data_IF_017893557254
#
_entry.id   IF_017893557254
#
_cell.length_a   1.000
_cell.length_b   1.000
_cell.length_c   1.000
_cell.angle_alpha   90.00
_cell.angle_beta   90.00
_cell.angle_gamma   90.00
#
_symmetry.space_group_name_H-M   'P 1'
#
loop_
_entity.id
_entity.type
_entity.pdbx_description
1 polymer ?
#
# COMPACT_ATOMS: atom_id res chain seq x y z
N UNK A 1 5.37 -9.14 23.62
CA UNK A 1 4.28 -8.10 23.63
C UNK A 1 4.54 -7.61 22.60
N UNK A 2 3.40 -7.82 21.46
CA UNK A 2 4.03 -7.21 19.96
C UNK A 2 3.35 -5.64 20.24
N UNK A 3 4.91 -4.91 19.38
CA UNK A 3 4.38 -3.39 19.98
C UNK A 3 3.00 -3.07 18.91
N UNK A 4 2.60 -3.59 18.36
CA UNK A 4 1.24 -3.15 17.17
C UNK A 4 0.49 -3.65 17.92
N UNK A 5 -0.04 -4.15 18.84
CA UNK A 5 -1.13 -4.24 19.85
C UNK A 5 -1.53 -2.62 20.62
N UNK A 6 -0.55 -2.08 20.61
CA UNK A 6 -0.28 -0.48 21.07
C UNK A 6 -0.58 0.59 19.88
N UNK A 7 -0.59 0.42 18.82
CA UNK A 7 -1.56 1.14 17.40
C UNK A 7 -2.50 1.16 17.73
N UNK A 8 -2.89 -0.26 17.17
CA UNK A 8 -4.72 -0.74 17.36
C UNK A 8 -5.61 -0.48 18.49
N UNK A 9 -4.53 0.00 19.57
CA UNK A 9 -5.39 0.51 21.04
C UNK A 9 -5.41 2.27 20.82
N UNK A 10 -4.01 2.30 20.14
CA UNK A 10 -4.29 4.06 19.88
C UNK A 10 -5.82 4.44 19.09
N UNK A 11 -6.19 3.54 18.00
CA UNK A 11 -7.04 3.76 17.28
C UNK A 11 -7.19 3.47 16.28
N UNK A 12 -6.25 3.40 15.87
CA UNK A 12 -5.40 3.39 14.21
C UNK A 12 -5.83 2.06 13.49
N UNK A 13 -6.70 2.15 13.14
CA UNK A 13 -6.83 1.12 12.33
C UNK A 13 -6.46 1.42 10.74
N UNK A 14 -6.37 -0.21 10.16
CA UNK A 14 -6.14 0.24 8.54
C UNK A 14 -7.72 0.61 8.10
N UNK A 15 -7.69 1.31 6.99
CA UNK A 15 -8.93 1.62 6.36
C UNK A 15 -9.20 0.43 5.35
N UNK A 16 -11.09 0.32 5.28
CA UNK A 16 -10.83 -0.63 4.42
C UNK A 16 -10.64 -0.38 2.73
N UNK A 17 -10.54 -1.23 2.15
CA UNK A 17 -10.19 -1.46 0.60
C UNK A 17 -11.02 -0.30 -0.18
N UNK A 18 -11.00 0.81 -1.00
CA UNK A 18 -11.97 1.54 -1.19
C UNK A 18 -11.94 0.52 -2.95
N UNK A 19 -11.56 -0.36 -3.23
CA UNK A 19 -11.38 -1.02 -4.51
C UNK A 19 -10.48 -2.14 -4.37
N UNK A 20 -10.46 -2.74 -5.40
CA UNK A 20 -10.16 -4.29 -6.24
C UNK A 20 -10.40 -3.92 -7.65
N UNK A 21 -8.91 -3.74 -8.12
CA UNK A 21 -9.26 -3.84 -9.97
C UNK A 21 -7.77 -4.62 -10.61
N UNK A 22 -8.48 -4.98 -11.69
CA UNK A 22 -7.83 -5.84 -12.83
C UNK A 22 -6.53 -5.53 -13.10
N UNK A 23 -5.14 -5.95 -13.21
CA UNK A 23 -4.35 -4.37 -14.18
C UNK A 23 -4.52 -4.23 -15.31
N UNK A 24 -5.66 -5.01 -16.16
CA UNK A 24 -5.82 -4.15 -17.40
C UNK A 24 -6.87 -3.38 -17.18
N UNK A 25 -7.52 -2.78 -16.03
CA UNK A 25 -8.70 -1.83 -15.31
C UNK A 25 -8.21 -0.70 -14.97
N UNK A 26 -7.14 -0.98 -14.79
CA UNK A 26 -7.06 0.11 -13.18
C UNK A 26 -6.61 2.07 -13.86
N UNK A 27 -6.61 1.86 -15.54
CA UNK A 27 -6.74 3.21 -15.82
C UNK A 27 -8.15 3.88 -15.84
N UNK A 28 -9.51 3.16 -15.62
CA UNK A 28 -10.70 3.09 -15.69
C UNK A 28 -11.20 3.89 -14.28
N UNK A 29 -10.17 2.39 -13.28
CA UNK A 29 -11.31 2.68 -11.95
C UNK A 29 -10.06 3.00 -10.93
N UNK A 30 -8.95 3.53 -11.18
CA UNK A 30 -8.26 3.95 -10.25
C UNK A 30 -8.02 5.45 -10.28
N UNK A 31 -8.29 6.42 -9.71
CA UNK A 31 -8.24 7.88 -9.73
C UNK A 31 -6.75 8.47 -8.75
N UNK A 32 -6.40 9.40 -9.13
CA UNK A 32 -4.97 10.12 -9.52
C UNK A 32 -4.99 10.81 -7.68
N UNK A 33 -4.94 9.78 -6.80
CA UNK A 33 -5.16 10.44 -5.47
C UNK A 33 -4.02 9.61 -4.63
N UNK A 34 -4.03 10.52 -3.20
CA UNK A 34 -2.93 9.36 -2.71
C UNK A 34 -3.63 8.26 -1.62
N UNK A 35 -2.26 7.36 -1.73
CA UNK A 35 -3.38 5.99 -0.72
C UNK A 35 -2.00 4.99 -0.97
N UNK A 36 -2.93 3.90 -0.47
CA UNK A 36 -1.99 2.71 -0.60
C UNK A 36 -2.41 1.44 -1.17
N UNK A 37 -1.65 0.62 -1.65
CA UNK A 37 -1.59 -0.18 -2.43
C UNK A 37 -0.85 -1.23 -2.40
N UNK A 38 -1.65 -2.68 -2.21
CA UNK A 38 -1.40 -4.05 -2.82
C UNK A 38 -1.63 -4.52 -3.96
N UNK A 39 -0.15 -5.26 -4.20
CA UNK A 39 -0.59 -5.94 -5.57
C UNK A 39 -0.18 -7.45 -5.25
N UNK A 40 -1.77 -8.20 -5.92
CA UNK A 40 -1.30 -9.69 -6.11
C UNK A 40 -1.24 -10.43 -7.14
N UNK A 41 -0.83 -11.72 -7.28
CA UNK A 41 -0.37 -12.35 -8.28
C UNK A 41 -1.88 -13.51 -8.80
N UNK A 42 -2.00 -14.09 -10.06
CA UNK A 42 -2.93 -14.55 -10.66
C UNK A 42 -3.37 -16.15 -9.23
N UNK A 43 -2.34 -16.40 -8.44
CA UNK A 43 -3.03 -17.19 -7.32
C UNK A 43 -3.35 -16.49 -5.91
N UNK A 44 -3.58 -15.05 -6.12
CA UNK A 44 -3.85 -14.51 -5.00
C UNK A 44 -2.96 -14.24 -3.67
N UNK A 45 -1.59 -14.37 -4.45
CA UNK A 45 -0.35 -14.23 -3.38
C UNK A 45 -0.04 -12.58 -3.24
N UNK A 46 -0.17 -12.24 -2.10
CA UNK A 46 0.24 -10.62 -2.13
C UNK A 46 2.14 -10.56 -2.26
N UNK A 47 2.41 -10.14 -3.18
CA UNK A 47 3.35 -9.60 -4.14
C UNK A 47 4.21 -8.36 -3.13
N UNK A 48 3.27 -7.05 -3.54
CA UNK A 48 3.93 -6.26 -2.99
C UNK A 48 3.21 -4.99 -2.65
N UNK A 49 3.56 -4.71 -1.39
CA UNK A 49 2.72 -2.76 -1.23
C UNK A 49 3.49 -2.18 -1.21
N UNK A 50 3.10 -0.71 -1.16
CA UNK A 50 3.46 0.23 -1.57
C UNK A 50 2.35 1.76 -0.99
N UNK A 51 2.96 2.90 -0.85
CA UNK A 51 2.17 4.08 -0.67
C UNK A 51 2.34 4.95 -2.18
N UNK A 52 1.32 5.90 -2.52
CA UNK A 52 1.84 7.00 -3.47
C UNK A 52 0.75 8.50 -3.10
N UNK A 53 1.30 9.29 -3.78
CA UNK A 53 0.24 10.66 -3.61
C UNK A 53 -0.39 10.61 -5.03
N UNK A 54 -0.08 9.66 -6.13
CA UNK A 54 -0.49 9.76 -7.11
C UNK A 54 -0.86 8.12 -7.34
N UNK A 55 -1.71 7.36 -7.18
CA UNK A 55 -1.85 6.11 -6.72
C UNK A 55 -2.26 5.40 -8.16
N UNK A 56 -2.88 6.40 -9.22
CA UNK A 56 -2.76 5.70 -10.35
C UNK A 56 -1.38 5.73 -11.41
N UNK A 57 -0.55 6.93 -11.16
CA UNK A 57 0.22 6.88 -11.72
C UNK A 57 1.41 5.82 -11.12
N UNK A 58 1.49 5.63 -10.27
CA UNK A 58 2.07 4.61 -9.45
C UNK A 58 1.66 2.81 -9.95
N UNK A 59 1.15 2.61 -10.15
CA UNK A 59 0.34 1.60 -10.52
C UNK A 59 0.63 1.35 -12.01
N UNK A 60 0.86 2.27 -12.66
CA UNK A 60 1.02 2.18 -14.03
C UNK A 60 2.86 1.78 -13.93
N UNK A 61 3.57 2.69 -13.53
CA UNK A 61 4.83 2.56 -12.96
C UNK A 61 4.84 1.42 -13.19
N UNK A 62 4.52 0.43 -12.09
CA UNK A 62 4.62 -1.17 -11.50
C UNK A 62 4.14 -1.54 -12.90
N UNK A 63 3.26 -1.58 -13.67
CA UNK A 63 2.79 -2.32 -15.11
C UNK A 63 3.47 -2.32 -15.84
N UNK A 64 4.16 -0.97 -16.71
CA UNK A 64 5.31 -0.94 -17.68
C UNK A 64 6.49 -1.20 -16.97
N UNK A 65 7.24 -1.44 -15.37
CA UNK A 65 8.37 -2.08 -15.34
C UNK A 65 8.39 -3.52 -15.80
N UNK A 66 9.22 -3.80 -16.90
CA UNK A 66 9.55 -5.32 -17.22
C UNK A 66 10.23 -5.81 -16.37
N UNK A 67 10.70 -5.59 -15.16
CA UNK A 67 12.33 -6.01 -14.55
C UNK A 67 11.77 -6.03 -12.69
N UNK A 68 10.46 -5.89 -12.25
CA UNK A 68 10.54 -6.60 -11.23
C UNK A 68 10.45 -8.46 -11.20
N UNK A 69 10.72 -9.16 -11.72
CA UNK A 69 10.16 -10.69 -11.57
C UNK A 69 9.22 -11.14 -11.00
N UNK A 70 7.96 -10.51 -10.75
CA UNK A 70 6.19 -10.41 -10.14
C UNK A 70 5.27 -10.05 -11.57
N UNK A 71 4.60 -10.79 -11.82
CA UNK A 71 3.59 -10.47 -12.42
C UNK A 71 2.39 -10.01 -11.61
N UNK A 72 1.92 -8.72 -12.32
CA UNK A 72 0.59 -8.03 -10.92
C UNK A 72 -0.81 -8.47 -12.26
N UNK A 73 -1.49 -9.20 -11.43
CA UNK A 73 -2.76 -9.83 -11.80
C UNK A 73 -3.73 -8.56 -10.82
N UNK A 74 -3.88 -8.28 -9.75
CA UNK A 74 -4.55 -7.36 -9.24
C UNK A 74 -4.02 -6.73 -8.51
N UNK A 75 -4.58 -5.23 -8.09
CA UNK A 75 -4.55 -4.66 -7.32
C UNK A 75 -5.28 -4.68 -6.44
N UNK A 76 -5.74 -4.08 -4.64
CA UNK A 76 -6.30 -3.80 -3.81
C UNK A 76 -6.07 -2.27 -3.43
N UNK A 77 -6.50 -0.80 -2.80
CA UNK A 77 -6.33 0.11 -2.77
C UNK A 77 -7.23 0.59 -1.71
N UNK A 78 -6.76 1.49 -0.76
CA UNK A 78 -7.70 2.87 -0.81
C UNK A 78 -6.77 4.15 -0.34
N UNK A 79 -8.19 4.95 -0.44
CA UNK A 79 -6.74 6.49 -0.50
C UNK A 79 -6.53 6.72 0.92
N UNK A 80 -5.84 7.59 1.01
CA UNK A 80 -6.10 8.29 2.23
C UNK A 80 -5.84 9.97 1.85
N UNK A 81 -6.69 10.36 2.74
CA UNK A 81 -6.81 12.11 2.21
C UNK A 81 -7.13 13.14 3.55
N UNK A 82 -5.97 14.04 4.07
CA UNK A 82 -5.79 14.87 4.83
C UNK A 82 -5.48 16.12 4.16
N UNK A 83 -5.90 17.41 4.60
CA UNK A 83 -5.87 19.18 4.29
C UNK A 83 -4.22 19.32 4.56
N UNK A 84 -3.62 18.40 5.60
CA UNK A 84 -2.54 18.71 5.81
C UNK A 84 -1.36 17.35 5.75
N UNK A 85 -0.61 17.90 4.56
CA UNK A 85 0.48 17.70 3.75
C UNK A 85 1.52 16.30 4.28
N UNK A 86 2.05 17.05 5.30
CA UNK A 86 2.54 16.71 7.00
C UNK A 86 1.71 15.02 7.42
N UNK A 87 0.87 15.45 8.08
CA UNK A 87 0.30 14.10 8.33
C UNK A 87 -0.25 13.33 7.26
N UNK A 88 -0.49 13.50 6.26
CA UNK A 88 -1.25 12.74 4.88
C UNK A 88 0.52 11.86 4.80
N UNK A 89 1.41 12.07 4.75
CA UNK A 89 2.48 11.57 4.54
C UNK A 89 2.48 10.35 5.67
N UNK A 90 2.58 11.30 7.20
CA UNK A 90 2.76 10.29 7.96
C UNK A 90 1.74 8.70 8.10
N UNK A 91 0.24 9.15 7.87
CA UNK A 91 -0.60 8.30 7.41
C UNK A 91 -0.20 6.95 6.60
N UNK A 92 0.42 7.73 5.33
CA UNK A 92 0.93 6.48 4.78
C UNK A 92 2.42 5.78 4.63
N UNK A 93 2.90 6.25 5.30
CA UNK A 93 3.89 5.50 6.05
C UNK A 93 3.40 4.78 7.01
N UNK A 94 2.80 4.76 7.68
CA UNK A 94 2.18 4.45 8.91
C UNK A 94 1.38 3.11 8.24
N UNK A 95 0.49 3.26 7.59
CA UNK A 95 -0.39 2.69 6.68
C UNK A 95 0.59 1.78 6.05
N UNK A 96 1.31 1.83 5.12
CA UNK A 96 2.29 0.95 4.34
C UNK A 96 3.29 -0.07 4.92
N UNK A 97 3.61 0.35 6.61
CA UNK A 97 4.39 -0.06 6.78
C UNK A 97 3.58 -1.13 8.05
N UNK A 98 2.76 -1.32 8.00
CA UNK A 98 1.21 -1.61 8.95
C UNK A 98 1.05 -3.22 8.12
N UNK A 99 0.88 -2.95 7.00
CA UNK A 99 0.42 -3.76 5.31
C UNK A 99 2.06 -4.62 5.57
N UNK A 100 3.00 -3.77 5.30
CA UNK A 100 4.05 -4.74 4.98
C UNK A 100 4.33 -6.10 6.11
N UNK A 101 4.73 -5.34 7.47
CA UNK A 101 4.93 -6.35 9.04
C UNK A 101 3.59 -7.56 8.93
N UNK A 102 2.38 -6.97 8.40
CA UNK A 102 1.49 -7.77 8.77
C UNK A 102 0.84 -8.94 7.45
N UNK A 103 1.29 -8.45 6.04
CA UNK A 103 1.42 -9.45 5.20
C UNK A 103 2.49 -10.07 4.76
N UNK A 104 3.50 -9.97 4.71
CA UNK A 104 4.82 -10.12 4.62
C UNK A 104 5.20 -10.17 3.38
N UNK A 105 4.86 -9.26 2.43
CA UNK A 105 4.98 -9.48 0.90
C UNK A 105 5.89 -9.52 0.67
N UNK A 106 5.78 -10.75 -0.66
CA UNK A 106 7.23 -11.33 -0.67
C UNK A 106 8.42 -10.11 -1.81
N UNK A 107 7.89 -9.42 -2.14
CA UNK A 107 8.91 -8.20 -3.09
C UNK A 107 9.36 -7.08 -1.96
N UNK A 108 8.74 -6.80 -1.44
CA UNK A 108 8.98 -5.71 0.06
C UNK A 108 10.46 -6.37 0.73
N UNK A 109 11.45 -5.33 0.86
CA UNK A 109 12.19 -5.07 1.39
C UNK A 109 12.26 -4.99 3.28
N UNK A 110 12.26 -6.01 3.80
CA UNK A 110 11.73 -5.64 5.25
C UNK A 110 12.16 -4.36 5.78
N UNK A 111 11.74 -3.48 6.08
CA UNK A 111 11.86 -2.15 6.91
C UNK A 111 12.08 -2.17 7.99
N UNK A 112 13.93 -3.00 8.36
CA UNK A 112 13.93 -3.29 9.97
C UNK A 112 14.10 -2.08 10.82
N UNK A 113 13.64 -0.91 9.96
CA UNK A 113 13.65 0.03 11.56
C UNK A 113 12.77 0.47 12.07
N UNK A 114 12.77 0.11 13.42
CA UNK A 114 11.73 0.91 14.12
C UNK A 114 10.92 2.10 13.96
N UNK A 115 9.95 2.23 13.80
CA UNK A 115 9.34 3.23 13.01
C UNK A 115 9.47 4.44 14.50
N UNK A 116 10.53 5.43 13.87
CA UNK A 116 10.83 7.16 14.53
C UNK A 116 9.89 7.58 14.22
N UNK A 117 9.01 8.03 15.68
CA UNK A 117 8.32 9.07 15.65
C UNK A 117 9.47 10.01 15.94
N UNK A 118 9.30 10.59 15.43
CA UNK A 118 9.92 12.21 15.63
C UNK A 118 9.29 13.34 15.92
#
# INVERSE_FOLDING_TARGET
MKEWDGIERMGYKIPEDDGVVMISDYKQNVKEKAGVYRIYNEQDRIMYVGQSHNLKRRIGEHFRGKRKGYYIYRVRYFYVEHENNFILNSFLDLYETLLIRKLNPRYNKQKSSPMRYI
#
